data_IF_706416147927
#
_entry.id   IF_706416147927
#
_cell.length_a   1.000
_cell.length_b   1.000
_cell.length_c   1.000
_cell.angle_alpha   90.00
_cell.angle_beta   90.00
_cell.angle_gamma   90.00
#
_symmetry.space_group_name_H-M   'P 1'
#
loop_
_entity.id
_entity.type
_entity.pdbx_description
1 polymer ?
#
# COMPACT_ATOMS: atom_id res chain seq x y z
N UNK A 1 20.59 -17.42 6.23
CA UNK A 1 21.42 -17.55 5.47
C UNK A 1 22.29 -17.07 6.57
N UNK A 2 23.93 -17.07 6.71
CA UNK A 2 25.61 -15.76 7.45
C UNK A 2 25.32 -15.38 6.32
N UNK A 3 25.84 -14.15 6.45
CA UNK A 3 25.94 -12.70 5.51
C UNK A 3 27.16 -13.30 4.70
N UNK A 4 28.21 -12.84 3.66
CA UNK A 4 29.40 -12.76 3.29
C UNK A 4 30.22 -12.00 3.75
N UNK A 5 31.17 -12.99 4.14
CA UNK A 5 32.03 -12.65 5.34
C UNK A 5 33.16 -11.01 4.65
N UNK A 6 33.17 -10.98 5.10
CA UNK A 6 33.66 -9.22 4.26
C UNK A 6 35.17 -8.84 5.18
N UNK A 7 35.38 -9.74 6.21
CA UNK A 7 36.38 -9.88 6.83
C UNK A 7 37.93 -10.67 6.53
N UNK A 8 37.36 -12.00 5.71
CA UNK A 8 37.85 -12.70 4.83
C UNK A 8 38.71 -12.37 3.61
N UNK A 9 38.20 -11.28 3.31
CA UNK A 9 38.89 -10.91 1.92
C UNK A 9 39.74 -9.76 2.23
N UNK A 10 41.08 -10.57 1.34
CA UNK A 10 42.48 -10.53 1.32
C UNK A 10 42.64 -9.22 0.74
N UNK A 11 43.09 -8.34 1.76
CA UNK A 11 43.08 -6.95 1.60
C UNK A 11 44.86 -6.01 1.69
N UNK A 12 44.89 -7.16 1.71
CA UNK A 12 46.61 -6.95 2.89
C UNK A 12 47.48 -6.13 1.81
N UNK A 13 47.33 -5.97 0.59
CA UNK A 13 47.80 -5.58 -0.41
C UNK A 13 47.75 -3.81 -0.69
N UNK A 14 47.21 -3.47 0.16
CA UNK A 14 46.02 -2.15 -0.01
C UNK A 14 46.73 -1.21 1.41
N UNK A 15 46.69 0.01 1.11
CA UNK A 15 47.04 1.12 2.36
C UNK A 15 46.09 0.44 3.83
N UNK A 16 46.14 0.56 4.85
CA UNK A 16 45.00 0.25 5.69
C UNK A 16 43.58 0.94 6.04
N UNK A 17 44.03 2.61 5.11
CA UNK A 17 43.12 3.34 5.13
C UNK A 17 42.21 2.82 3.96
N UNK A 18 42.74 2.53 2.33
CA UNK A 18 42.07 2.12 1.46
C UNK A 18 41.25 0.94 1.77
N UNK A 19 42.22 -0.29 2.48
CA UNK A 19 41.61 -1.52 2.80
C UNK A 19 39.98 -1.29 3.78
N UNK A 20 40.19 -0.53 4.58
CA UNK A 20 38.90 -0.01 5.96
C UNK A 20 37.54 1.03 4.57
N UNK A 21 37.80 1.37 3.85
CA UNK A 21 36.98 2.08 2.71
C UNK A 21 36.82 0.99 2.19
N UNK A 22 37.55 0.33 1.26
CA UNK A 22 36.77 -0.85 0.70
C UNK A 22 35.93 -1.71 1.01
N UNK A 23 36.23 -2.30 2.33
CA UNK A 23 35.60 -3.29 3.16
C UNK A 23 33.63 -2.10 3.99
N UNK A 24 34.06 -0.44 3.89
CA UNK A 24 32.92 -0.20 4.22
C UNK A 24 32.13 0.01 3.35
N UNK A 25 32.13 0.46 2.00
CA UNK A 25 31.75 0.34 0.86
C UNK A 25 31.29 -1.04 0.17
N UNK A 26 31.48 -2.53 -0.12
CA UNK A 26 31.52 -3.37 0.21
C UNK A 26 29.99 -3.94 0.78
N UNK A 27 30.29 -3.17 2.01
CA UNK A 27 29.01 -3.33 2.55
C UNK A 27 27.80 -2.64 2.61
N UNK A 28 28.43 -1.33 2.80
CA UNK A 28 26.80 -0.45 1.98
C UNK A 28 26.26 -0.95 0.57
N UNK A 29 27.20 -1.15 0.31
CA UNK A 29 26.59 -1.99 -1.83
C UNK A 29 25.59 -3.57 -1.24
N UNK A 30 26.18 -4.15 -0.44
CA UNK A 30 25.76 -5.17 -0.11
C UNK A 30 24.56 -4.96 0.84
N UNK A 31 24.68 -4.16 1.40
CA UNK A 31 23.02 -3.56 2.52
C UNK A 31 22.01 -3.29 1.41
N UNK A 32 22.35 -2.15 0.86
CA UNK A 32 21.58 -1.20 -0.47
C UNK A 32 21.34 -2.57 -1.63
N UNK A 33 21.28 -3.37 -1.96
CA UNK A 33 21.64 -4.71 -2.60
C UNK A 33 20.60 -5.44 -2.43
N UNK A 34 21.17 -5.86 -0.47
CA UNK A 34 19.78 -6.91 0.22
C UNK A 34 18.85 -5.79 -0.18
N UNK A 35 18.61 -4.96 0.37
CA UNK A 35 17.58 -3.82 0.91
C UNK A 35 16.34 -3.55 -0.34
N UNK A 36 17.21 -3.63 -1.32
CA UNK A 36 16.55 -3.46 -2.79
C UNK A 36 15.82 -4.80 -3.33
N UNK A 37 16.63 -6.18 -2.80
CA UNK A 37 16.15 -7.13 -3.27
C UNK A 37 15.14 -7.69 -2.32
N UNK A 38 15.48 -7.75 -1.20
CA UNK A 38 13.92 -7.43 -0.24
C UNK A 38 12.62 -6.63 -0.27
N UNK A 39 12.51 -5.66 -1.00
CA UNK A 39 12.02 -4.85 -1.10
C UNK A 39 11.36 -5.06 -2.76
N UNK A 40 12.17 -5.78 -3.25
CA UNK A 40 12.06 -6.53 -4.49
C UNK A 40 10.81 -7.47 -4.74
N UNK A 41 10.27 -7.70 -3.17
CA UNK A 41 9.62 -9.55 -3.10
C UNK A 41 8.31 -8.47 -2.74
N UNK A 42 7.16 -8.60 -3.67
CA UNK A 42 5.73 -8.71 -3.72
C UNK A 42 5.18 -8.56 -2.12
N UNK A 43 4.75 -7.85 -1.30
CA UNK A 43 3.96 -7.94 -0.23
C UNK A 43 3.04 -7.56 0.59
N UNK A 44 1.87 -8.18 0.69
CA UNK A 44 0.46 -7.60 1.08
C UNK A 44 0.79 -6.29 1.79
N UNK A 45 -0.18 -5.39 1.24
CA UNK A 45 0.18 -3.98 2.00
C UNK A 45 -0.78 -4.03 3.22
N UNK A 46 -1.02 -3.64 4.26
CA UNK A 46 -1.65 -3.31 5.06
C UNK A 46 -2.03 -2.10 5.46
N UNK A 47 -2.99 -1.32 5.23
CA UNK A 47 -3.33 -0.11 5.01
C UNK A 47 -3.05 0.64 6.51
N UNK A 48 -3.85 0.11 7.55
CA UNK A 48 -3.87 0.29 8.75
C UNK A 48 -2.45 0.24 9.84
N UNK A 49 -1.31 -0.43 9.11
CA UNK A 49 -0.44 0.28 9.89
C UNK A 49 0.82 0.67 8.93
N UNK A 50 0.98 1.20 7.73
CA UNK A 50 1.77 1.65 7.14
C UNK A 50 1.86 3.23 7.43
N UNK A 51 3.66 3.53 7.81
CA UNK A 51 3.95 4.86 7.76
C UNK A 51 3.10 6.06 6.85
N UNK A 52 3.61 7.27 7.31
CA UNK A 52 2.84 8.18 6.26
C UNK A 52 3.39 8.26 5.17
N UNK A 53 4.86 8.23 5.21
CA UNK A 53 5.10 8.68 3.78
C UNK A 53 5.33 7.23 2.80
N UNK A 54 5.40 5.95 3.28
CA UNK A 54 5.04 4.82 2.59
C UNK A 54 3.63 4.68 2.03
N UNK A 55 2.61 5.75 2.66
CA UNK A 55 1.33 5.47 2.28
C UNK A 55 0.70 6.09 1.38
N UNK A 56 1.58 7.23 1.44
CA UNK A 56 1.67 8.03 -0.15
C UNK A 56 1.83 7.64 -1.47
N UNK A 57 3.42 6.89 -0.54
CA UNK A 57 3.88 6.15 -2.12
C UNK A 57 3.25 5.02 -2.48
N UNK A 58 2.69 4.18 -1.72
CA UNK A 58 1.68 3.16 -2.02
C UNK A 58 0.44 3.42 -2.54
N UNK A 59 -0.28 4.63 -2.28
CA UNK A 59 -1.44 5.07 -2.62
C UNK A 59 -1.34 5.38 -4.32
N UNK A 60 -0.35 5.90 -4.17
CA UNK A 60 -0.28 6.87 -6.14
C UNK A 60 0.65 5.79 -6.92
N UNK A 61 1.19 4.72 -6.35
CA UNK A 61 1.89 3.89 -6.91
C UNK A 61 0.75 3.09 -7.67
N UNK A 62 -0.60 2.27 -6.31
CA UNK A 62 -1.61 2.13 -6.84
C UNK A 62 -2.52 2.83 -7.64
N UNK A 63 -2.49 3.95 -7.96
CA UNK A 63 -3.51 4.52 -9.15
C UNK A 63 -3.13 4.32 -9.98
N UNK A 64 -1.59 4.96 -10.54
CA UNK A 64 -0.79 4.40 -11.69
C UNK A 64 -1.63 3.28 -11.94
N UNK A 65 -1.24 1.89 -11.30
CA UNK A 65 -1.54 0.59 -11.67
C UNK A 65 -2.32 0.38 -11.94
N UNK A 66 -3.61 0.95 -11.16
CA UNK A 66 -5.04 0.47 -11.74
C UNK A 66 -5.25 1.86 -12.99
N UNK A 67 -4.95 2.43 -13.37
CA UNK A 67 -4.89 3.34 -14.44
C UNK A 67 -4.59 2.55 -15.67
N UNK A 68 -3.29 2.07 -15.66
CA UNK A 68 -2.81 1.23 -16.76
C UNK A 68 -3.79 -0.45 -16.51
N UNK A 69 -4.46 -1.10 -15.57
CA UNK A 69 -5.17 -2.19 -15.55
C UNK A 69 -6.73 -1.68 -16.43
N UNK A 70 -6.80 -0.78 -16.00
CA UNK A 70 -8.38 -0.21 -16.80
C UNK A 70 -8.19 -0.14 -18.25
N UNK A 71 -7.36 0.49 -18.36
CA UNK A 71 -7.22 0.48 -19.79
C UNK A 71 -6.31 -0.49 -20.76
N UNK A 72 -5.87 -1.16 -20.49
CA UNK A 72 -5.21 -2.61 -20.83
C UNK A 72 -6.40 -3.64 -21.06
N UNK A 73 -7.19 -3.55 -19.92
CA UNK A 73 -8.34 -5.06 -19.84
C UNK A 73 -9.20 -4.02 -20.57
N UNK A 74 -9.77 -3.10 -20.67
CA UNK A 74 -10.94 -2.37 -21.06
C UNK A 74 -11.68 -2.45 -20.09
N UNK A 75 -11.49 -2.30 -18.66
CA UNK A 75 -12.43 -2.56 -17.52
C UNK A 75 -13.92 -1.10 -17.46
N UNK A 76 -14.82 -1.69 -17.09
CA UNK A 76 -15.86 -0.69 -17.13
C UNK A 76 -16.03 -0.66 -15.63
N UNK A 77 -16.40 1.25 -15.61
CA UNK A 77 -17.23 1.24 -14.15
C UNK A 77 -17.70 0.40 -12.93
N UNK A 78 -18.73 -0.71 -13.62
CA UNK A 78 -19.38 -1.43 -12.96
C UNK A 78 -17.70 -2.56 -11.94
N UNK A 79 -16.63 -2.30 -12.82
CA UNK A 79 -15.59 -3.36 -12.17
C UNK A 79 -14.88 -2.37 -11.60
N UNK A 80 -14.58 -1.06 -12.12
CA UNK A 80 -13.62 -0.41 -11.49
C UNK A 80 -14.05 1.22 -11.48
N UNK A 81 -14.43 1.46 -10.58
CA UNK A 81 -15.47 2.74 -10.44
C UNK A 81 -14.26 4.45 -10.51
N UNK A 82 -14.66 5.52 -10.81
CA UNK A 82 -13.66 6.13 -11.26
C UNK A 82 -13.60 6.81 -9.43
N UNK A 83 -14.06 6.66 -8.41
CA UNK A 83 -13.38 6.76 -6.95
C UNK A 83 -13.46 5.75 -5.99
N UNK A 84 -13.11 4.79 -6.99
CA UNK A 84 -12.83 3.78 -6.15
C UNK A 84 -12.21 3.78 -4.86
N UNK A 85 -10.94 5.05 -4.66
CA UNK A 85 -10.03 5.46 -3.78
C UNK A 85 -10.91 6.00 -2.45
N UNK A 86 -12.02 6.01 -2.71
CA UNK A 86 -13.06 6.55 -1.39
C UNK A 86 -13.81 5.04 -1.15
N UNK A 87 -13.52 4.04 -1.35
CA UNK A 87 -13.62 2.93 -1.14
C UNK A 87 -12.75 1.85 -0.33
N UNK A 88 -12.80 1.40 0.89
CA UNK A 88 -11.84 0.62 1.55
C UNK A 88 -11.57 -0.54 1.11
N UNK A 89 -12.59 -1.37 0.55
CA UNK A 89 -12.39 -2.59 -0.07
C UNK A 89 -12.54 -2.59 -0.95
N UNK A 90 -12.29 -1.64 -2.09
CA UNK A 90 -11.78 -1.61 -3.09
C UNK A 90 -10.16 -1.61 -3.36
N UNK A 91 -9.66 -0.45 -2.43
CA UNK A 91 -8.42 -0.64 -1.82
C UNK A 91 -7.74 -1.34 -1.73
N UNK A 92 -8.34 -2.56 -0.52
CA UNK A 92 -7.76 -3.44 -0.31
C UNK A 92 -7.64 -4.53 -1.31
N UNK A 93 -8.86 -4.74 -2.18
CA UNK A 93 -9.07 -5.98 -3.54
C UNK A 93 -7.91 -5.59 -4.59
N UNK A 94 -8.10 -4.23 -4.42
CA UNK A 94 -7.19 -3.58 -6.12
C UNK A 94 -5.26 -3.66 -5.29
N UNK A 95 -5.25 -3.61 -4.11
CA UNK A 95 -3.58 -3.49 -3.68
C UNK A 95 -3.17 -5.16 -3.55
N UNK A 96 -4.29 -6.15 -3.25
CA UNK A 96 -4.06 -7.19 -3.15
C UNK A 96 -4.09 -7.80 -4.65
N UNK A 97 -4.50 -7.59 -5.83
CA UNK A 97 -4.40 -7.77 -7.32
C UNK A 97 -3.21 -7.44 -7.61
N UNK A 98 -2.93 -6.12 -7.25
CA UNK A 98 -1.45 -5.50 -7.80
C UNK A 98 -0.09 -6.08 -7.05
N UNK A 99 -0.26 -6.71 -5.99
CA UNK A 99 0.68 -7.48 -4.97
C UNK A 99 0.71 -8.34 -5.80
N UNK A 100 -0.43 -9.40 -6.09
CA UNK A 100 -0.42 -10.73 -7.44
C UNK A 100 0.27 -10.66 -8.65
N UNK A 101 0.07 -9.47 -9.30
CA UNK A 101 0.64 -8.84 -10.27
C UNK A 101 2.10 -8.66 -10.01
N UNK A 102 2.35 -8.07 -9.19
CA UNK A 102 4.07 -7.97 -9.33
C UNK A 102 4.90 -9.36 -9.18
N UNK A 103 4.00 -10.25 -8.20
CA UNK A 103 4.88 -11.24 -7.54
C UNK A 103 4.79 -12.67 -9.36
N UNK A 104 3.89 -12.53 -10.00
CA UNK A 104 3.52 -13.13 -11.17
C UNK A 104 4.28 -12.61 -12.25
N UNK A 105 4.84 -11.97 -12.30
CA UNK A 105 5.44 -10.81 -13.41
C UNK A 105 6.89 -10.36 -12.78
N UNK A 106 7.04 -10.91 -11.82
CA UNK A 106 8.78 -11.33 -11.07
C UNK A 106 9.57 -11.72 -12.17
N UNK A 107 10.48 -11.24 -12.45
CA UNK A 107 11.75 -12.05 -13.33
C UNK A 107 12.19 -13.23 -12.72
N UNK A 108 12.14 -13.60 -11.31
CA UNK A 108 12.37 -14.70 -10.90
C UNK A 108 11.09 -15.31 -10.76
N UNK A 109 10.14 -15.03 -11.49
CA UNK A 109 9.22 -16.15 -11.47
C UNK A 109 8.87 -17.24 -12.47
N UNK A 110 8.35 -18.03 -12.10
CA UNK A 110 8.33 -19.51 -12.64
C UNK A 110 7.25 -19.00 -14.33
N UNK A 111 7.22 -19.69 -15.69
CA UNK A 111 7.15 -19.30 -16.61
C UNK A 111 5.53 -19.91 -16.90
N UNK A 112 4.56 -20.34 -15.68
CA UNK A 112 3.15 -20.42 -15.63
C UNK A 112 2.56 -19.01 -14.96
N UNK A 113 3.36 -18.39 -13.90
CA UNK A 113 2.58 -17.36 -13.18
C UNK A 113 1.76 -16.38 -13.95
N UNK A 114 2.24 -15.83 -15.31
CA UNK A 114 1.36 -15.19 -16.36
C UNK A 114 -0.01 -15.72 -16.02
N UNK A 115 -0.33 -16.93 -16.15
CA UNK A 115 -1.21 -17.73 -16.29
C UNK A 115 -2.21 -17.60 -15.20
N UNK A 116 -1.71 -18.12 -14.23
CA UNK A 116 -2.33 -17.60 -12.61
C UNK A 116 -2.92 -16.64 -12.46
N UNK A 117 -1.84 -15.45 -12.88
CA UNK A 117 -2.63 -14.37 -12.41
C UNK A 117 -3.95 -14.39 -13.33
N UNK A 118 -3.68 -14.38 -14.54
CA UNK A 118 -4.85 -13.86 -15.25
C UNK A 118 -6.24 -14.94 -14.58
N UNK A 119 -5.99 -16.10 -14.05
CA UNK A 119 -7.15 -17.11 -13.22
C UNK A 119 -7.74 -15.84 -12.47
N UNK A 120 -6.66 -15.82 -11.29
CA UNK A 120 -7.18 -15.16 -10.21
C UNK A 120 -7.93 -13.89 -10.76
N UNK A 121 -7.69 -12.89 -11.30
CA UNK A 121 -7.45 -11.68 -12.07
C UNK A 121 -9.35 -11.83 -12.48
N UNK A 122 -9.68 -12.96 -13.03
CA UNK A 122 -10.89 -13.82 -13.42
C UNK A 122 -11.98 -13.62 -12.52
N UNK A 123 -11.59 -14.14 -11.36
CA UNK A 123 -12.28 -14.31 -9.92
C UNK A 123 -12.61 -12.86 -9.31
N UNK A 124 -10.91 -12.33 -8.99
CA UNK A 124 -11.31 -10.75 -8.72
C UNK A 124 -11.94 -9.94 -9.29
N UNK A 125 -12.36 -10.06 -10.85
CA UNK A 125 -13.12 -9.09 -11.18
C UNK A 125 -14.87 -9.18 -10.92
N UNK A 126 -14.87 -10.40 -10.79
CA UNK A 126 -16.20 -10.56 -9.60
C UNK A 126 -16.69 -9.63 -8.55
N UNK A 127 -15.83 -10.26 -7.99
CA UNK A 127 -15.48 -9.52 -6.58
C UNK A 127 -16.09 -7.98 -6.48
N UNK A 128 -14.91 -7.70 -7.48
CA UNK A 128 -14.96 -6.05 -7.59
C UNK A 128 -16.35 -5.31 -7.79
N UNK A 129 -16.80 -6.18 -9.19
CA UNK A 129 -18.08 -6.10 -9.03
C UNK A 129 -19.05 -6.13 -7.74
N UNK A 130 -18.87 -6.84 -7.15
CA UNK A 130 -19.63 -7.34 -6.09
C UNK A 130 -19.62 -6.49 -5.64
N UNK A 131 -18.17 -5.47 -4.74
CA UNK A 131 -18.02 -4.47 -4.32
C UNK A 131 -18.57 -3.12 -4.81
N UNK A 132 -18.29 -2.79 -5.49
CA UNK A 132 -18.92 -1.60 -6.67
C UNK A 132 -21.15 -1.61 -6.62
N UNK A 133 -21.31 -3.16 -6.28
CA UNK A 133 -22.84 -3.12 -6.26
C UNK A 133 -23.41 -2.66 -4.86
N UNK A 134 -22.25 -3.19 -3.53
CA UNK A 134 -22.32 -2.87 -2.36
C UNK A 134 -21.87 -0.87 -2.34
N UNK A 135 -20.98 -0.79 -2.68
CA UNK A 135 -20.63 0.60 -2.34
C UNK A 135 -22.04 1.67 -2.68
N UNK A 136 -22.03 1.26 -3.82
CA UNK A 136 -23.12 2.08 -4.92
C UNK A 136 -22.26 3.28 -5.63
N UNK A 137 -21.19 3.35 -5.65
CA UNK A 137 -20.33 4.02 -6.76
C UNK A 137 -20.75 3.85 -7.88
N UNK A 138 -20.93 5.00 -8.59
CA UNK A 138 -20.93 5.10 -10.40
C UNK A 138 -20.04 5.80 -10.91
N UNK A 139 -20.23 6.01 -12.21
CA UNK A 139 -19.52 7.22 -12.81
C UNK A 139 -19.43 8.09 -12.97
N UNK A 140 -20.99 8.95 -12.61
CA UNK A 140 -21.54 10.03 -12.79
C UNK A 140 -21.42 10.46 -11.13
N UNK A 141 -21.67 9.66 -10.00
CA UNK A 141 -22.08 9.81 -8.58
C UNK A 141 -21.25 9.10 -8.03
N UNK A 142 -20.75 9.39 -6.94
CA UNK A 142 -20.46 8.40 -5.59
C UNK A 142 -21.23 8.97 -3.98
N UNK A 143 -21.00 8.00 -2.99
CA UNK A 143 -21.31 7.82 -1.85
C UNK A 143 -20.51 6.61 -0.99
N UNK A 144 -20.60 7.07 0.06
CA UNK A 144 -19.35 6.30 0.87
C UNK A 144 -20.34 4.86 1.01
N UNK A 145 -19.30 3.80 1.26
CA UNK A 145 -19.94 2.28 1.97
C UNK A 145 -20.86 2.46 3.18
N UNK A 146 -21.90 1.88 3.07
CA UNK A 146 -23.48 1.59 3.56
C UNK A 146 -22.44 0.67 5.26
N UNK A 147 -22.54 1.17 6.54
CA UNK A 147 -22.65 0.44 7.16
C UNK A 147 -23.44 0.37 8.04
N UNK A 148 -24.00 -1.44 7.73
CA UNK A 148 -24.96 -1.37 9.15
C UNK A 148 -24.52 -1.42 10.34
N UNK A 149 -25.16 -1.16 11.20
CA UNK A 149 -24.97 -0.63 12.46
C UNK A 149 -25.36 -1.72 13.68
N UNK A 150 -24.57 -2.31 14.16
CA UNK A 150 -24.95 -3.41 15.48
C UNK A 150 -25.53 -3.19 16.26
N UNK A 151 -26.57 -3.94 17.39
CA UNK A 151 -27.44 -3.55 18.27
C UNK A 151 -25.83 -3.63 19.16
N UNK A 152 -25.39 -2.65 20.08
CA UNK A 152 -24.48 -2.63 21.48
C UNK A 152 -23.27 -3.12 20.46
N UNK A 153 -22.87 -2.69 19.07
CA UNK A 153 -21.43 -3.27 18.36
C UNK A 153 -20.64 -1.84 18.23
N UNK A 154 -21.28 -0.88 17.97
CA UNK A 154 -20.50 0.33 17.37
C UNK A 154 -19.83 1.05 19.19
N UNK A 155 -18.62 1.71 19.00
CA UNK A 155 -17.68 2.98 20.10
C UNK A 155 -18.81 3.80 20.03
N UNK A 156 -18.44 4.57 21.41
CA UNK A 156 -19.27 5.67 21.80
C UNK A 156 -19.60 6.83 21.35
N UNK A 157 -18.67 7.25 20.54
CA UNK A 157 -17.80 8.03 19.57
C UNK A 157 -18.23 7.86 17.87
N UNK A 158 -18.74 6.83 17.54
CA UNK A 158 -19.42 6.18 16.16
C UNK A 158 -20.03 6.66 15.85
N UNK A 159 -20.08 7.53 14.70
CA UNK A 159 -21.12 8.17 13.63
C UNK A 159 -20.93 7.45 12.44
N UNK A 160 -22.53 7.19 11.50
CA UNK A 160 -23.24 6.84 10.73
C UNK A 160 -22.25 7.44 9.56
N UNK A 161 -21.64 6.86 8.43
CA UNK A 161 -21.05 7.77 7.04
C UNK A 161 -22.35 8.65 6.67
N UNK A 162 -22.25 9.91 5.88
CA UNK A 162 -23.07 10.67 5.07
C UNK A 162 -23.46 9.55 3.96
N UNK A 163 -24.46 9.31 3.69
CA UNK A 163 -24.39 8.76 2.65
C UNK A 163 -25.14 9.10 1.57
N UNK A 164 -25.07 10.63 1.50
CA UNK A 164 -25.45 11.21 0.39
C UNK A 164 -24.86 11.27 -1.01
N UNK A 165 -25.68 10.78 -2.04
CA UNK A 165 -24.89 11.03 -3.45
C UNK A 165 -24.14 12.02 -3.57
N UNK A 166 -22.88 12.24 -4.26
CA UNK A 166 -22.24 13.60 -4.81
C UNK A 166 -21.90 13.17 -6.32
N UNK A 167 -21.97 14.32 -7.02
CA UNK A 167 -21.53 14.29 -8.28
C UNK A 167 -19.81 13.66 -8.66
N UNK A 168 -19.80 13.28 -9.74
CA UNK A 168 -18.17 12.87 -10.07
C UNK A 168 -17.78 13.83 -10.98
N UNK A 169 -17.26 14.62 -10.72
CA UNK A 169 -16.64 15.90 -11.75
C UNK A 169 -15.15 15.88 -11.97
N UNK A 170 -14.21 15.93 -10.87
CA UNK A 170 -12.66 16.12 -11.13
C UNK A 170 -12.01 14.87 -9.91
N UNK A 171 -12.17 13.98 -10.86
CA UNK A 171 -11.18 12.29 -9.97
C UNK A 171 -9.92 12.70 -9.12
N UNK A 172 -9.13 13.33 -10.47
CA UNK A 172 -7.62 13.22 -10.09
C UNK A 172 -7.56 14.13 -8.83
N UNK A 173 -8.06 15.27 -8.89
CA UNK A 173 -8.28 16.43 -7.82
C UNK A 173 -8.64 15.92 -6.52
N UNK A 174 -9.58 15.20 -6.67
CA UNK A 174 -10.34 14.84 -5.59
C UNK A 174 -9.36 13.47 -4.91
N UNK A 175 -8.82 12.57 -5.96
CA UNK A 175 -7.68 11.61 -5.24
C UNK A 175 -6.70 12.09 -4.89
N UNK A 176 -5.67 13.12 -5.03
CA UNK A 176 -5.15 14.48 -4.52
C UNK A 176 -5.06 14.25 -3.53
N UNK A 177 -6.64 14.87 -3.01
CA UNK A 177 -7.53 15.85 -1.70
C UNK A 177 -7.20 14.47 -0.60
N UNK A 178 -7.66 13.48 -1.16
CA UNK A 178 -7.87 11.84 -0.25
C UNK A 178 -6.49 11.60 0.19
N UNK A 179 -5.28 11.23 -0.72
CA UNK A 179 -4.20 10.92 -0.37
C UNK A 179 -3.34 12.09 0.51
N UNK A 180 -3.80 13.40 0.91
CA UNK A 180 -3.05 14.14 1.54
C UNK A 180 -4.03 14.27 2.73
N UNK A 181 -5.51 14.04 2.78
CA UNK A 181 -5.97 13.54 3.95
C UNK A 181 -5.87 12.37 4.81
N UNK A 182 -5.37 11.18 4.05
CA UNK A 182 -5.12 10.05 4.91
C UNK A 182 -3.59 10.20 5.28
N UNK A 183 -2.79 10.81 4.64
CA UNK A 183 -1.22 11.08 5.57
C UNK A 183 -1.62 12.20 6.24
N UNK A 184 -2.83 12.90 6.29
CA UNK A 184 -2.37 13.71 7.40
C UNK A 184 -2.83 12.88 8.53
N UNK A 185 -4.24 12.25 8.41
CA UNK A 185 -4.66 11.28 9.64
C UNK A 185 -3.14 10.36 10.18
N UNK A 186 -2.91 10.06 9.29
CA UNK A 186 -1.75 8.95 9.96
C UNK A 186 -0.57 9.72 10.35
N UNK A 187 -0.43 11.50 10.35
CA UNK A 187 0.60 11.96 11.10
C UNK A 187 -0.12 11.95 12.28
N UNK A 188 -1.17 12.58 12.34
CA UNK A 188 -1.96 12.74 13.81
C UNK A 188 -2.24 11.56 14.92
N UNK A 189 -2.33 10.59 14.06
CA UNK A 189 -2.15 8.94 14.91
C UNK A 189 -0.89 8.84 15.34
N UNK A 190 -0.03 9.24 14.52
CA UNK A 190 1.67 8.81 15.31
C UNK A 190 1.93 10.00 15.69
N UNK A 191 1.69 11.29 16.06
CA UNK A 191 1.71 12.26 16.97
C UNK A 191 1.25 12.08 18.22
N UNK A 192 0.05 11.48 18.32
CA UNK A 192 -0.66 10.87 19.20
C UNK A 192 -0.44 9.82 20.04
N UNK A 193 0.13 8.76 18.99
CA UNK A 193 1.32 7.97 19.71
C UNK A 193 2.28 8.16 20.43
N UNK A 194 3.20 9.10 19.62
CA UNK A 194 4.41 9.85 20.56
C UNK A 194 4.24 9.92 21.83
N UNK A 195 2.97 11.46 21.58
CA UNK A 195 2.64 11.70 22.78
C UNK A 195 2.27 11.01 24.33
N UNK A 196 1.65 10.00 24.38
CA UNK A 196 1.32 9.12 24.73
C UNK A 196 2.65 8.10 25.17
N UNK A 197 3.37 7.28 24.70
CA UNK A 197 4.88 7.19 25.17
C UNK A 197 5.47 8.02 25.88
N UNK A 198 5.41 9.01 25.43
CA UNK A 198 6.22 10.38 26.33
C UNK A 198 6.08 10.00 27.68
N UNK A 199 4.36 11.27 27.75
CA UNK A 199 3.81 11.10 29.21
C UNK A 199 3.99 9.67 29.85
N UNK A 200 3.76 8.64 29.27
CA UNK A 200 4.22 7.22 30.20
C UNK A 200 5.77 7.42 30.94
N UNK A 201 6.74 7.92 30.09
CA UNK A 201 7.65 7.29 30.51
C UNK A 201 8.20 8.64 31.77
N UNK A 202 7.40 10.15 31.19
CA UNK A 202 7.55 10.93 32.52
C UNK A 202 7.13 10.58 33.92
N UNK A 203 6.17 10.07 33.53
CA UNK A 203 4.96 9.14 34.51
C UNK A 203 6.14 8.19 35.54
N UNK A 204 6.54 7.44 34.88
CA UNK A 204 7.85 6.11 35.36
C UNK A 204 8.78 6.76 36.23
N UNK A 205 9.19 7.68 35.66
CA UNK A 205 10.44 9.01 36.25
C UNK A 205 10.20 9.58 37.46
N UNK A 206 9.02 10.01 37.72
CA UNK A 206 8.33 10.54 39.13
C UNK A 206 7.62 10.28 40.23
#
# INVERSE_FOLDING_TARGET
MPGPDFDGIDLSELPADVAEKAKQFAKQTFQADLAKSLTAVARPINWRTLPPADLEHELLELNGWVDWLRHTYGLPAQVVPPMWHRHPELIWELSALRQHWLFCFDPQAKGNQALAWHHDFSVARERLRDWVTISGTRLDRDRPTRITVWPGGEAEDWTEPDTTERPVAKRTDDFLAFVEEQVKARIAEQDATIREIVNIDWSEQS
#
